data_IF_794426805409
#
_entry.id   IF_794426805409
#
_cell.length_a   1.000
_cell.length_b   1.000
_cell.length_c   1.000
_cell.angle_alpha   90.00
_cell.angle_beta   90.00
_cell.angle_gamma   90.00
#
_symmetry.space_group_name_H-M   'P 1'
#
loop_
_entity.id
_entity.type
_entity.pdbx_description
1 polymer ?
#
# COMPACT_ATOMS: atom_id res chain seq x y z
N UNK A 1 8.52 5.42 -0.89
CA UNK A 1 7.42 5.19 -1.04
C UNK A 1 6.40 5.98 -2.04
N UNK A 2 6.25 5.69 -3.16
CA UNK A 2 5.58 6.23 -3.98
C UNK A 2 3.59 5.61 -3.96
N UNK A 3 3.08 6.22 -3.69
CA UNK A 3 1.70 6.12 -4.45
C UNK A 3 1.12 6.79 -5.00
N UNK A 4 0.59 6.14 -5.98
CA UNK A 4 -0.26 7.25 -7.02
C UNK A 4 -2.17 6.78 -6.94
N UNK A 5 -2.82 7.24 -7.08
CA UNK A 5 -4.35 6.67 -6.89
C UNK A 5 -5.10 7.63 -7.71
N UNK A 6 -5.74 7.04 -8.38
CA UNK A 6 -7.15 7.63 -9.07
C UNK A 6 -8.36 7.19 -9.13
N UNK A 7 -9.35 7.98 -8.37
CA UNK A 7 -10.82 7.54 -8.11
C UNK A 7 -11.52 8.41 -8.96
N UNK A 8 -12.60 7.75 -9.78
CA UNK A 8 -13.69 8.37 -10.41
C UNK A 8 -14.77 7.43 -9.74
N UNK A 9 -16.12 8.94 -8.98
CA UNK A 9 -17.15 8.24 -8.90
C UNK A 9 -18.11 8.83 -9.10
N UNK A 10 -19.31 7.78 -9.29
CA UNK A 10 -20.81 8.49 -9.86
C UNK A 10 -21.84 8.14 -8.78
N UNK A 11 -22.35 8.83 -8.44
CA UNK A 11 -23.34 8.76 -7.44
C UNK A 11 -24.83 8.86 -7.81
N UNK A 12 -25.69 8.11 -7.27
CA UNK A 12 -27.38 8.09 -7.47
C UNK A 12 -28.20 7.66 -6.16
N UNK A 13 -28.89 8.66 -5.79
CA UNK A 13 -29.58 8.82 -4.29
C UNK A 13 -28.28 8.10 -3.06
N UNK A 14 -28.75 7.03 -2.74
CA UNK A 14 -27.78 6.22 -1.71
C UNK A 14 -26.62 5.61 -2.08
N UNK A 15 -26.31 5.54 -3.65
CA UNK A 15 -25.56 4.09 -4.08
C UNK A 15 -24.72 5.06 -5.11
N UNK A 16 -23.41 4.39 -4.74
CA UNK A 16 -22.36 4.96 -5.44
C UNK A 16 -21.40 3.89 -6.06
N UNK A 17 -21.14 4.12 -7.17
CA UNK A 17 -20.52 3.58 -8.00
C UNK A 17 -18.55 4.03 -8.67
N UNK A 18 -17.58 3.41 -7.96
CA UNK A 18 -16.26 3.72 -7.91
C UNK A 18 -15.72 2.93 -8.73
N UNK A 19 -14.60 3.66 -10.25
CA UNK A 19 -13.34 3.04 -10.14
C UNK A 19 -12.51 3.76 -9.66
N UNK A 20 -11.68 2.53 -9.21
CA UNK A 20 -10.33 3.02 -8.64
C UNK A 20 -9.15 2.50 -9.41
N UNK A 21 -8.06 3.33 -9.84
CA UNK A 21 -6.95 2.56 -10.78
C UNK A 21 -5.80 2.86 -9.69
N UNK A 22 -4.48 2.30 -9.13
CA UNK A 22 -3.90 1.85 -8.01
C UNK A 22 -2.71 1.47 -8.58
N UNK A 23 -1.44 2.36 -8.36
CA UNK A 23 0.15 2.27 -7.76
C UNK A 23 0.90 2.31 -7.17
N UNK A 24 1.28 1.09 -6.33
CA UNK A 24 2.22 1.66 -5.51
C UNK A 24 3.66 0.86 -4.91
N UNK A 25 4.38 1.85 -4.96
CA UNK A 25 6.01 0.92 -4.55
C UNK A 25 6.60 1.39 -3.03
N UNK A 26 6.79 0.43 -2.54
CA UNK A 26 6.91 0.44 -0.85
C UNK A 26 8.25 -0.41 -0.84
N UNK A 27 9.44 0.51 -0.31
CA UNK A 27 10.61 -0.50 -0.37
C UNK A 27 11.46 0.01 1.35
N UNK A 28 11.20 -0.90 2.22
CA UNK A 28 12.53 -0.94 2.93
C UNK A 28 13.51 -1.61 3.09
N UNK A 29 14.98 -0.79 3.68
CA UNK A 29 15.85 -1.31 3.78
C UNK A 29 17.10 -0.70 5.59
N UNK A 30 17.26 -1.79 5.90
CA UNK A 30 18.62 -1.47 6.83
C UNK A 30 19.38 -0.68 6.37
N UNK A 31 20.27 0.00 7.40
CA UNK A 31 21.42 0.76 7.04
C UNK A 31 22.41 0.32 6.14
N UNK A 32 22.83 -0.99 6.18
CA UNK A 32 23.31 -1.83 5.83
C UNK A 32 22.90 -1.92 4.20
N UNK A 33 21.33 -2.17 4.09
CA UNK A 33 20.59 -2.26 3.26
C UNK A 33 21.44 -0.58 1.76
N UNK A 34 21.20 0.14 2.36
CA UNK A 34 21.84 1.57 1.77
C UNK A 34 23.29 1.25 1.85
N UNK A 35 23.89 0.77 2.74
CA UNK A 35 25.43 0.78 2.39
C UNK A 35 25.37 0.06 0.68
N UNK A 36 25.18 -1.72 1.24
CA UNK A 36 24.77 -2.47 0.18
C UNK A 36 24.44 -1.68 -1.38
N UNK A 37 23.38 -0.77 -1.36
CA UNK A 37 23.19 -0.01 -2.77
C UNK A 37 24.42 0.88 -3.01
N UNK A 38 24.86 1.56 -2.19
CA UNK A 38 25.70 2.62 -2.30
C UNK A 38 27.58 1.93 -2.95
N UNK A 39 27.52 0.77 -2.57
CA UNK A 39 28.78 0.04 -2.96
C UNK A 39 28.12 -0.35 -4.43
N UNK A 40 27.27 -0.83 -4.80
CA UNK A 40 26.75 -1.40 -5.76
C UNK A 40 27.08 -0.26 -7.12
N UNK A 41 26.32 1.00 -6.81
CA UNK A 41 26.40 2.34 -7.33
C UNK A 41 27.56 2.75 -7.30
N UNK A 42 28.34 2.38 -6.92
CA UNK A 42 29.94 2.79 -7.24
C UNK A 42 30.77 1.83 -7.72
N UNK A 43 30.17 0.76 -8.02
CA UNK A 43 30.80 -0.26 -8.44
C UNK A 43 32.44 -0.93 -7.50
N UNK A 44 32.18 -0.48 -6.51
CA UNK A 44 33.71 -0.34 -5.64
C UNK A 44 33.02 -0.83 -4.47
N UNK A 45 32.85 -2.17 -3.96
CA UNK A 45 32.89 -3.01 -3.00
C UNK A 45 33.75 -2.75 -2.08
N UNK A 46 33.74 -1.86 -0.50
CA UNK A 46 34.73 -1.73 0.60
C UNK A 46 35.37 -3.33 1.33
N UNK A 47 36.04 -3.82 0.80
CA UNK A 47 36.55 -5.29 1.16
C UNK A 47 36.61 -5.59 2.84
N UNK A 48 36.53 -4.61 3.48
CA UNK A 48 36.18 -4.73 5.08
C UNK A 48 35.06 -4.53 5.07
N UNK A 49 34.21 -3.80 4.39
CA UNK A 49 32.79 -4.31 4.93
C UNK A 49 32.17 -5.37 5.95
N UNK A 50 31.82 -5.12 6.94
CA UNK A 50 31.17 -6.06 7.69
C UNK A 50 29.37 -5.12 7.52
N UNK A 51 28.42 -5.76 7.40
CA UNK A 51 27.10 -4.95 7.87
C UNK A 51 25.79 -6.32 7.01
N UNK A 52 24.84 -5.93 7.78
CA UNK A 52 23.69 -6.98 7.93
C UNK A 52 22.89 -6.08 6.77
N UNK A 53 22.65 -6.74 5.88
CA UNK A 53 21.86 -6.69 5.15
C UNK A 53 19.69 -7.15 4.72
N UNK A 54 19.21 -6.17 5.41
CA UNK A 54 17.31 -6.89 5.36
C UNK A 54 17.08 -5.49 4.50
N UNK A 55 16.19 -6.18 3.43
CA UNK A 55 15.37 -5.24 2.38
C UNK A 55 14.21 -5.86 2.23
N UNK A 56 13.21 -5.39 2.14
CA UNK A 56 11.87 -6.00 1.92
C UNK A 56 11.19 -5.27 0.63
N UNK A 57 10.55 -5.64 -0.75
CA UNK A 57 10.05 -4.66 -1.15
C UNK A 57 8.48 -5.37 -1.35
N UNK A 58 7.67 -4.22 -1.77
CA UNK A 58 6.12 -4.46 -2.37
C UNK A 58 6.21 -3.59 -3.36
N UNK A 59 5.78 -3.98 -4.79
CA UNK A 59 5.23 -3.63 -5.95
C UNK A 59 3.59 -3.69 -6.47
N UNK A 60 2.73 -3.12 -6.61
CA UNK A 60 1.64 -3.35 -6.81
C UNK A 60 1.04 -2.64 -7.62
N UNK A 61 -0.14 -3.24 -8.61
CA UNK A 61 -1.02 -2.13 -9.93
C UNK A 61 -1.80 -2.98 -9.64
N UNK A 62 -3.13 -2.35 -9.46
CA UNK A 62 -4.23 -2.56 -9.48
C UNK A 62 -5.67 -1.88 -10.00
N UNK A 63 -6.83 -2.46 -10.23
CA UNK A 63 -7.91 -1.46 -10.80
C UNK A 63 -9.03 -2.11 -10.18
N UNK A 64 -10.01 -1.32 -9.06
CA UNK A 64 -10.81 -1.95 -8.36
C UNK A 64 -12.39 -1.23 -8.97
N UNK A 65 -13.17 -1.94 -8.71
CA UNK A 65 -14.84 -1.41 -8.92
C UNK A 65 -15.69 -1.55 -7.64
N UNK A 66 -16.07 -0.95 -7.28
CA UNK A 66 -16.82 -0.02 -6.43
C UNK A 66 -18.09 0.02 -6.28
N UNK A 67 -18.83 -0.69 -5.33
CA UNK A 67 -20.14 -0.43 -5.29
C UNK A 67 -20.25 0.13 -3.81
N UNK A 68 -21.02 1.06 -3.20
CA UNK A 68 -21.64 0.95 -2.26
C UNK A 68 -22.70 1.70 -1.74
N UNK A 69 -23.70 1.17 -0.37
CA UNK A 69 -24.23 2.17 -0.31
C UNK A 69 -24.23 2.53 1.04
N UNK A 70 -25.36 4.29 1.08
CA UNK A 70 -25.52 5.37 2.20
C UNK A 70 -26.71 4.75 2.76
N UNK A 71 -26.79 4.43 4.35
CA UNK A 71 -28.22 4.01 5.10
C UNK A 71 -27.68 4.74 6.09
N UNK A 72 -28.44 5.63 5.83
CA UNK A 72 -28.75 6.96 6.98
C UNK A 72 -29.19 6.76 8.66
N UNK A 73 -29.06 7.32 9.47
CA UNK A 73 -29.38 6.46 10.84
C UNK A 73 -29.52 7.64 11.48
N UNK A 74 -30.82 7.61 12.87
CA UNK A 74 -30.99 9.07 13.83
C UNK A 74 -30.54 7.96 15.52
N UNK A 75 -29.56 8.55 16.06
CA UNK A 75 -29.70 7.89 17.27
C UNK A 75 -29.68 8.73 18.70
N UNK A 76 -30.25 8.92 19.53
CA UNK A 76 -30.22 9.79 20.72
C UNK A 76 -30.33 11.16 20.10
N UNK A 77 -30.95 11.70 19.06
CA UNK A 77 -30.77 12.52 18.31
C UNK A 77 -29.94 12.87 17.30
N UNK A 78 -29.04 12.35 17.77
CA UNK A 78 -27.65 13.02 16.55
C UNK A 78 -27.95 11.73 15.45
N UNK A 79 -27.56 12.62 13.91
CA UNK A 79 -27.83 12.42 12.45
C UNK A 79 -26.49 11.30 12.15
N UNK A 80 -26.58 10.35 11.53
CA UNK A 80 -25.49 10.07 11.09
C UNK A 80 -25.70 9.10 9.58
N UNK A 81 -24.69 8.12 9.09
CA UNK A 81 -24.94 7.44 8.28
C UNK A 81 -23.94 6.32 8.20
N UNK A 82 -24.06 4.97 7.85
CA UNK A 82 -23.09 4.19 7.84
C UNK A 82 -22.98 4.23 6.19
N UNK A 83 -22.18 4.04 5.53
CA UNK A 83 -21.57 3.46 4.00
C UNK A 83 -20.83 2.16 3.89
N UNK A 84 -21.57 1.43 3.41
CA UNK A 84 -21.19 -0.20 2.73
C UNK A 84 -20.46 -0.29 1.68
N UNK A 85 -19.32 -1.06 1.62
CA UNK A 85 -18.45 -1.16 0.30
C UNK A 85 -18.03 -2.19 -0.38
N UNK A 86 -18.26 -2.77 -1.19
CA UNK A 86 -17.62 -3.99 -1.77
C UNK A 86 -16.85 -3.81 -2.86
N UNK A 87 -16.05 -3.94 -3.11
CA UNK A 87 -15.14 -4.24 -4.21
C UNK A 87 -14.96 -4.93 -4.79
N UNK A 88 -14.32 -5.38 -6.01
CA UNK A 88 -13.95 -6.43 -6.76
C UNK A 88 -12.74 -5.56 -7.89
N UNK A 89 -11.44 -6.39 -6.89
CA UNK A 89 -9.95 -5.93 -7.29
C UNK A 89 -9.72 -6.51 -8.28
N UNK A 90 -8.76 -6.33 -9.13
CA UNK A 90 -7.71 -6.58 -10.69
C UNK A 90 -6.52 -6.30 -9.80
N UNK A 91 -5.62 -6.78 -9.88
CA UNK A 91 -4.48 -6.87 -9.97
C UNK A 91 -3.71 -7.72 -10.90
N UNK A 92 -3.04 -6.49 -11.26
CA UNK A 92 -2.30 -6.47 -13.24
C UNK A 92 -0.85 -6.59 -12.64
N UNK A 93 -0.13 -5.98 -11.94
CA UNK A 93 1.03 -6.16 -11.10
C UNK A 93 1.45 -6.64 -9.80
N UNK A 94 2.15 -7.43 -8.97
CA UNK A 94 2.01 -8.06 -7.95
C UNK A 94 3.71 -8.46 -8.23
N UNK A 95 4.57 -7.51 -7.08
CA UNK A 95 5.65 -8.39 -6.88
C UNK A 95 6.15 -8.05 -5.06
N UNK A 96 6.46 -8.99 -5.02
CA UNK A 96 6.93 -8.86 -3.00
C UNK A 96 7.83 -9.40 -2.97
N UNK A 97 8.75 -8.76 -2.39
CA UNK A 97 10.57 -9.72 -2.02
C UNK A 97 10.95 -9.10 -0.95
N UNK A 98 11.83 -10.15 -0.42
CA UNK A 98 12.61 -9.97 0.98
C UNK A 98 14.60 -10.71 0.70
N UNK A 99 15.41 -9.79 1.06
CA UNK A 99 16.23 -9.88 0.56
C UNK A 99 17.12 -9.83 2.18
N UNK A 100 17.62 -11.09 2.64
CA UNK A 100 18.13 -10.84 3.97
C UNK A 100 19.87 -11.70 4.03
N UNK A 101 20.62 -11.18 4.48
CA UNK A 101 21.88 -11.60 4.40
C UNK A 101 23.00 -10.59 5.25
N UNK A 102 24.36 -10.92 4.88
CA UNK A 102 25.70 -10.31 5.73
C UNK A 102 26.33 -9.49 4.17
N UNK A 103 27.18 -8.53 4.44
CA UNK A 103 28.44 -8.54 3.61
C UNK A 103 29.20 -8.90 4.53
N UNK A 104 30.29 -9.65 3.79
CA UNK A 104 31.51 -9.67 4.47
C UNK A 104 32.64 -10.45 4.14
N UNK A 105 33.99 -10.31 4.21
CA UNK A 105 34.88 -10.62 3.15
C UNK A 105 34.32 -10.33 1.85
N UNK A 106 34.77 -8.80 1.68
CA UNK A 106 33.75 -8.44 -0.04
C UNK A 106 32.68 -9.12 -0.79
N UNK A 107 32.04 -10.18 0.09
CA UNK A 107 30.87 -11.14 -0.23
C UNK A 107 29.82 -11.11 0.06
N UNK A 108 28.59 -10.73 -0.47
CA UNK A 108 27.92 -10.30 -0.03
C UNK A 108 26.81 -11.88 -0.06
N UNK A 109 26.37 -12.57 1.47
CA UNK A 109 25.80 -13.89 1.27
C UNK A 109 24.43 -13.79 2.10
N UNK A 110 23.22 -14.10 1.38
CA UNK A 110 22.01 -14.32 1.96
C UNK A 110 21.07 -14.88 1.11
N UNK A 111 19.93 -14.62 1.72
CA UNK A 111 18.74 -15.65 1.12
C UNK A 111 17.88 -14.65 0.20
N UNK A 112 17.34 -14.74 -0.81
CA UNK A 112 16.56 -14.19 -1.24
C UNK A 112 15.28 -14.68 -1.63
N UNK A 113 13.88 -14.01 -1.24
CA UNK A 113 12.78 -14.53 -1.26
C UNK A 113 11.70 -13.57 -2.42
N UNK A 114 11.48 -13.86 -3.18
CA UNK A 114 10.39 -13.37 -4.40
C UNK A 114 9.88 -13.62 -4.97
N UNK A 115 7.95 -13.60 -4.42
CA UNK A 115 6.94 -13.31 -5.26
C UNK A 115 6.58 -12.50 -5.86
N UNK A 116 6.69 -12.79 -7.27
CA UNK A 116 6.78 -11.90 -8.82
C UNK A 116 5.48 -12.60 -9.24
N UNK A 117 4.99 -11.62 -10.31
CA UNK A 117 4.14 -11.45 -11.47
C UNK A 117 4.91 -11.43 -12.56
N UNK A 118 5.92 -10.63 -12.39
CA UNK A 118 7.19 -10.32 -13.95
C UNK A 118 7.65 -11.54 -14.63
N UNK A 119 7.64 -11.11 -15.51
CA UNK A 119 8.28 -12.82 -16.62
C UNK A 119 7.32 -13.97 -16.84
N UNK A 120 5.98 -13.52 -16.82
CA UNK A 120 5.13 -14.87 -16.67
C UNK A 120 4.22 -14.75 -18.37
N UNK A 121 4.09 -15.44 -18.42
CA UNK A 121 3.11 -15.71 -19.92
C UNK A 121 1.59 -14.71 -20.00
N UNK A 122 1.42 -13.76 -20.63
CA UNK A 122 0.19 -12.96 -20.37
C UNK A 122 -1.29 -13.12 -19.90
N UNK A 123 -1.47 -14.68 -20.11
CA UNK A 123 -2.67 -14.98 -19.79
C UNK A 123 -3.28 -15.73 -18.61
N UNK A 124 -2.22 -15.77 -17.39
CA UNK A 124 -2.56 -16.38 -16.24
C UNK A 124 -1.96 -16.01 -15.10
N UNK A 125 -1.54 -14.17 -15.52
CA UNK A 125 -0.59 -13.50 -14.32
C UNK A 125 -1.85 -12.19 -13.47
N UNK A 126 -2.93 -12.26 -13.72
CA UNK A 126 -4.00 -11.48 -13.40
C UNK A 126 -4.97 -12.00 -11.72
N UNK A 127 -4.19 -11.09 -10.75
CA UNK A 127 -5.07 -11.51 -9.36
C UNK A 127 -5.92 -10.83 -9.48
N UNK A 128 -7.41 -11.81 -9.08
CA UNK A 128 -8.28 -10.93 -8.81
C UNK A 128 -9.04 -11.08 -7.10
N UNK A 129 -9.78 -10.14 -6.47
CA UNK A 129 -10.14 -10.00 -5.40
C UNK A 129 -11.18 -9.58 -5.08
N UNK A 130 -11.52 -9.87 -3.32
CA UNK A 130 -12.55 -8.86 -3.08
C UNK A 130 -12.35 -8.48 -1.81
N UNK A 131 -13.38 -7.32 -1.20
CA UNK A 131 -12.58 -6.53 -0.02
C UNK A 131 -14.20 -6.23 0.42
N UNK A 132 -14.38 -5.90 1.47
CA UNK A 132 -15.43 -4.70 1.91
C UNK A 132 -14.79 -3.79 3.02
N UNK A 133 -15.11 -2.42 2.49
CA UNK A 133 -15.09 -1.39 3.37
C UNK A 133 -16.59 -1.09 4.05
N UNK A 134 -16.63 -0.35 5.57
CA UNK A 134 -17.48 -0.13 6.06
C UNK A 134 -17.12 1.10 7.10
N UNK A 135 -17.98 2.37 6.35
CA UNK A 135 -17.77 3.71 7.11
C UNK A 135 -19.05 4.08 8.26
N UNK A 136 -18.66 4.62 9.05
CA UNK A 136 -19.88 4.70 9.85
C UNK A 136 -19.11 6.84 10.54
N UNK A 137 -20.03 7.26 9.91
CA UNK A 137 -19.73 8.85 10.43
C UNK A 137 -21.15 9.22 11.25
N UNK A 138 -20.90 10.11 12.02
CA UNK A 138 -21.78 10.63 13.13
C UNK A 138 -21.72 12.06 13.39
N UNK A 139 -23.20 13.07 13.40
CA UNK A 139 -22.64 14.61 13.92
C UNK A 139 -22.61 14.35 15.59
N UNK A 140 -22.22 14.76 16.50
CA UNK A 140 -22.30 15.51 17.93
C UNK A 140 -22.35 16.62 17.73
N UNK A 141 -23.75 16.74 18.25
CA UNK A 141 -24.21 18.26 18.03
C UNK A 141 -23.84 19.42 17.03
N UNK A 142 -23.94 20.17 17.11
CA UNK A 142 -23.85 21.31 15.63
C UNK A 142 -22.87 21.13 14.89
N UNK A 143 -21.57 21.10 15.90
CA UNK A 143 -19.88 21.31 15.30
C UNK A 143 -19.22 20.47 15.52
N UNK A 144 -19.64 19.05 15.70
CA UNK A 144 -18.67 18.12 15.76
C UNK A 144 -19.42 17.04 15.09
N UNK A 145 -18.14 16.29 13.79
CA UNK A 145 -18.75 14.89 13.15
C UNK A 145 -17.61 14.04 13.23
N UNK A 146 -17.42 12.80 13.62
CA UNK A 146 -16.78 11.64 13.88
C UNK A 146 -17.35 10.96 12.83
N UNK A 147 -15.86 10.34 12.47
CA UNK A 147 -16.02 8.96 11.56
C UNK A 147 -15.31 7.61 12.15
N UNK A 148 -15.96 6.69 11.68
CA UNK A 148 -14.65 5.27 11.58
C UNK A 148 -14.61 4.65 10.05
N UNK A 149 -13.76 4.33 9.30
CA UNK A 149 -13.40 3.92 8.33
C UNK A 149 -12.54 2.53 8.38
N UNK A 150 -12.98 1.60 8.15
CA UNK A 150 -12.48 0.48 8.22
C UNK A 150 -12.39 0.07 6.61
N UNK A 151 -11.31 -0.16 5.96
CA UNK A 151 -11.11 -0.32 4.75
C UNK A 151 -10.73 -1.82 5.05
N UNK A 152 -10.73 -2.77 4.00
CA UNK A 152 -10.30 -4.19 3.58
C UNK A 152 -10.79 -4.77 4.65
N UNK A 153 -12.06 -4.68 5.44
CA UNK A 153 -12.15 -5.30 7.21
C UNK A 153 -12.14 -6.70 6.63
N UNK A 154 -12.88 -7.44 5.35
CA UNK A 154 -12.94 -8.53 4.66
C UNK A 154 -11.90 -8.51 3.27
N UNK A 155 -10.94 -8.90 3.13
CA UNK A 155 -10.57 -8.52 2.06
C UNK A 155 -9.75 -9.86 1.60
N UNK A 156 -9.47 -10.50 0.78
CA UNK A 156 -8.92 -11.89 -0.08
C UNK A 156 -8.37 -11.22 -1.37
N UNK A 157 -7.21 -11.82 -1.85
CA UNK A 157 -6.50 -11.83 -3.63
C UNK A 157 -6.21 -13.00 -3.38
N UNK A 158 -6.64 -13.54 -4.84
CA UNK A 158 -6.56 -14.94 -5.06
C UNK A 158 -5.35 -14.97 -6.86
N UNK A 159 -4.82 -15.66 -7.10
CA UNK A 159 -3.69 -15.64 -7.99
C UNK A 159 -3.66 -17.10 -8.36
N UNK A 160 -4.24 -17.03 -9.84
CA UNK A 160 -3.83 -18.68 -10.45
C UNK A 160 -2.65 -19.16 -10.57
N UNK A 161 -1.15 -18.46 -11.00
CA UNK A 161 -0.33 -18.54 -10.90
C UNK A 161 0.64 -17.12 -10.24
N UNK A 162 1.43 -18.06 -9.19
CA UNK A 162 2.47 -16.73 -9.12
C UNK A 162 3.80 -16.97 -8.94
N UNK A 163 4.97 -16.96 -9.59
CA UNK A 163 6.71 -17.33 -9.29
C UNK A 163 7.23 -16.89 -8.13
N UNK A 164 7.50 -18.18 -7.51
CA UNK A 164 7.89 -18.27 -5.76
C UNK A 164 9.08 -18.33 -6.29
N UNK A 165 10.39 -17.55 -6.25
CA UNK A 165 11.56 -17.82 -6.35
C UNK A 165 12.11 -17.81 -4.70
N UNK A 166 13.06 -18.80 -4.38
CA UNK A 166 13.90 -18.53 -3.53
C UNK A 166 15.28 -19.15 -3.58
N UNK A 167 16.27 -18.37 -3.43
CA UNK A 167 17.43 -18.72 -3.51
C UNK A 167 18.33 -17.88 -2.68
N UNK A 168 19.42 -18.81 -2.29
CA UNK A 168 20.91 -18.59 -1.48
C UNK A 168 21.73 -17.92 -2.81
N UNK A 169 22.02 -16.01 -2.12
CA UNK A 169 22.79 -15.80 -3.25
C UNK A 169 24.06 -15.68 -2.43
N UNK A 170 24.99 -16.04 -3.66
CA UNK A 170 26.61 -16.15 -2.57
C UNK A 170 26.89 -14.76 -4.21
N UNK A 171 27.52 -13.62 -3.80
CA UNK A 171 28.16 -12.80 -4.76
C UNK A 171 29.20 -11.49 -4.58
N UNK A 172 30.23 -11.76 -4.74
CA UNK A 172 31.29 -10.63 -5.20
C UNK A 172 31.46 -9.31 -6.14
N UNK A 173 29.96 -9.31 -6.77
CA UNK A 173 29.83 -8.44 -7.56
C UNK A 173 28.76 -7.85 -7.66
N UNK A 174 28.33 -6.59 -7.78
CA UNK A 174 26.90 -6.06 -7.28
C UNK A 174 26.72 -5.30 -8.55
N UNK A 175 25.66 -5.67 -9.91
CA UNK A 175 25.57 -4.62 -10.79
C UNK A 175 24.06 -4.48 -10.85
N UNK A 176 23.64 -3.22 -10.69
CA UNK A 176 22.30 -2.95 -10.86
C UNK A 176 21.69 -3.16 -12.25
N UNK A 177 20.66 -3.35 -12.31
CA UNK A 177 19.75 -3.30 -13.25
C UNK A 177 19.10 -1.87 -13.96
N UNK A 178 18.60 -1.65 -14.78
CA UNK A 178 17.99 -0.25 -14.97
C UNK A 178 16.92 0.10 -14.95
N UNK A 179 16.14 -1.03 -13.97
CA UNK A 179 15.23 -0.60 -12.67
C UNK A 179 15.55 -0.45 -10.78
N UNK A 180 16.69 -0.53 -10.66
CA UNK A 180 17.79 -0.87 -9.40
C UNK A 180 18.06 -1.88 -8.52
N UNK A 181 18.11 -2.67 -9.64
CA UNK A 181 17.92 -4.48 -8.67
C UNK A 181 19.25 -5.34 -9.21
N UNK A 182 19.64 -5.98 -8.33
CA UNK A 182 21.05 -6.63 -8.38
C UNK A 182 21.13 -7.58 -9.55
N UNK A 183 22.07 -7.44 -10.55
CA UNK A 183 22.46 -8.26 -11.52
C UNK A 183 23.38 -8.48 -11.96
N UNK A 184 24.68 -9.61 -10.79
CA UNK A 184 25.80 -9.69 -11.62
C UNK A 184 25.41 -11.32 -11.27
N UNK A 185 26.37 -11.79 -12.12
CA UNK A 185 26.38 -13.73 -12.08
C UNK A 185 26.43 -14.41 -10.82
N UNK A 186 25.27 -14.45 -10.09
CA UNK A 186 25.57 -14.51 -8.33
C UNK A 186 25.86 -16.31 -8.78
N UNK A 187 26.43 -16.88 -7.81
CA UNK A 187 25.78 -18.27 -7.39
C UNK A 187 24.56 -18.03 -6.45
N UNK A 188 23.25 -17.93 -8.07
CA UNK A 188 22.20 -18.26 -7.28
C UNK A 188 21.83 -19.51 -7.47
N UNK A 189 21.81 -20.34 -6.06
CA UNK A 189 21.54 -21.55 -6.09
C UNK A 189 19.70 -21.43 -5.31
N UNK A 190 18.80 -22.37 -5.96
CA UNK A 190 17.46 -22.05 -5.52
C UNK A 190 16.45 -22.58 -6.22
N UNK A 191 15.37 -22.92 -5.96
CA UNK A 191 14.27 -22.87 -7.03
C UNK A 191 13.32 -21.79 -7.25
N UNK A 192 12.77 -22.16 -8.64
CA UNK A 192 11.61 -21.28 -9.20
C UNK A 192 10.49 -21.86 -9.17
N UNK A 193 9.21 -22.01 -8.71
CA UNK A 193 8.26 -22.58 -8.97
C UNK A 193 7.17 -21.53 -9.03
N UNK A 194 5.90 -22.17 -9.95
CA UNK A 194 4.40 -21.66 -10.49
C UNK A 194 3.92 -22.37 -9.17
N UNK A 195 2.91 -21.23 -8.33
CA UNK A 195 1.94 -21.83 -8.01
C UNK A 195 0.59 -20.97 -7.58
N UNK A 196 -0.19 -21.57 -7.29
CA UNK A 196 -1.39 -21.02 -6.91
C UNK A 196 -1.57 -20.46 -5.36
N UNK A 197 -1.81 -19.07 -5.44
CA UNK A 197 -1.52 -18.02 -4.06
C UNK A 197 -3.22 -17.35 -3.64
N UNK A 198 -3.08 -17.65 -2.46
CA UNK A 198 -4.66 -16.35 -1.39
C UNK A 198 -3.88 -15.92 -0.84
N UNK A 199 -3.67 -14.76 -0.89
CA UNK A 199 -3.44 -13.41 0.40
C UNK A 199 -4.93 -12.96 0.97
N UNK A 200 -4.73 -13.05 1.95
CA UNK A 200 -5.74 -11.90 2.91
C UNK A 200 -5.14 -10.58 2.93
N UNK A 201 -5.89 -9.38 2.63
CA UNK A 201 -5.70 -8.22 2.69
C UNK A 201 -5.48 -7.45 4.21
N UNK A 202 -4.77 -6.89 4.44
CA UNK A 202 -4.70 -6.25 5.47
C UNK A 202 -5.72 -5.17 6.35
N UNK A 203 -6.66 -4.70 7.39
CA UNK A 203 -7.54 -3.73 7.46
C UNK A 203 -6.95 -2.82 7.54
N UNK A 204 -7.15 -1.87 7.18
CA UNK A 204 -6.65 -0.29 6.94
C UNK A 204 -7.88 0.39 7.91
N UNK A 205 -7.60 0.90 9.14
CA UNK A 205 -8.62 1.77 9.63
C UNK A 205 -8.15 3.08 9.73
N UNK A 206 -8.93 3.98 9.60
CA UNK A 206 -9.14 6.06 9.79
C UNK A 206 -9.90 5.99 10.76
N UNK A 207 -9.64 7.03 11.77
CA UNK A 207 -10.69 7.67 12.56
C UNK A 207 -10.78 8.96 12.17
N UNK A 208 -11.60 10.22 12.24
CA UNK A 208 -11.43 11.19 11.72
C UNK A 208 -12.37 12.05 12.59
N UNK A 209 -11.97 13.26 12.73
CA UNK A 209 -12.54 14.43 13.34
C UNK A 209 -12.78 15.65 12.82
N UNK A 210 -14.03 15.84 12.70
CA UNK A 210 -14.23 17.04 11.99
C UNK A 210 -14.62 18.22 13.11
N UNK A 211 -14.11 19.14 13.46
CA UNK A 211 -14.89 20.09 14.78
C UNK A 211 -14.82 21.53 13.43
N UNK A 212 -16.17 22.14 13.75
CA UNK A 212 -16.62 23.38 13.06
C UNK A 212 -16.31 24.66 13.72
N UNK A 213 -14.65 25.42 13.50
CA UNK A 213 -14.33 26.37 13.91
C UNK A 213 -15.66 27.78 13.09
N UNK A 214 -15.70 27.87 12.28
CA UNK A 214 -17.20 28.77 11.77
C UNK A 214 -17.94 28.10 10.66
N UNK A 215 -19.31 29.34 10.56
CA UNK A 215 -19.71 28.94 9.53
C UNK A 215 -19.11 28.60 8.05
N UNK A 216 -17.65 28.98 8.17
CA UNK A 216 -17.31 28.90 6.74
C UNK A 216 -16.17 27.88 6.52
N UNK A 217 -15.77 27.58 7.98
CA UNK A 217 -14.06 26.66 8.04
C UNK A 217 -14.57 25.61 9.36
N UNK A 218 -13.64 24.61 8.99
CA UNK A 218 -13.19 22.97 9.83
C UNK A 218 -12.20 22.84 10.14
N UNK A 219 -11.63 22.51 10.98
CA UNK A 219 -10.43 22.01 11.50
C UNK A 219 -11.16 20.47 11.19
N UNK A 220 -9.75 19.49 10.75
CA UNK A 220 -10.02 18.26 10.41
C UNK A 220 -8.65 17.36 11.01
N UNK A 221 -9.01 16.44 11.73
CA UNK A 221 -8.24 15.52 12.56
C UNK A 221 -8.62 14.00 11.80
N UNK A 222 -7.17 13.82 11.30
CA UNK A 222 -7.23 12.07 11.25
C UNK A 222 -5.93 11.53 11.40
N UNK A 223 -6.70 10.09 12.29
CA UNK A 223 -5.33 9.21 12.67
C UNK A 223 -6.01 7.79 11.62
N UNK A 224 -4.98 7.39 10.46
CA UNK A 224 -4.99 6.81 10.05
C UNK A 224 -3.77 5.36 10.62
N UNK A 225 -3.90 4.28 10.49
CA UNK A 225 -3.38 3.16 10.31
C UNK A 225 -3.15 1.99 9.21
N UNK A 226 -1.90 2.04 8.44
CA UNK A 226 -1.42 1.74 7.64
C UNK A 226 0.23 0.57 8.27
N UNK A 227 -0.31 -0.65 8.27
CA UNK A 227 0.22 -1.03 9.04
C UNK A 227 1.74 -1.46 8.59
N UNK A 228 3.37 -0.80 8.66
CA UNK A 228 3.21 -1.04 10.49
C UNK A 228 3.07 0.61 11.24
N UNK A 229 2.65 1.14 10.40
CA UNK A 229 2.53 2.96 11.27
C UNK A 229 1.46 3.52 11.23
N UNK A 230 1.42 3.83 12.04
CA UNK A 230 0.04 5.15 12.56
C UNK A 230 0.43 6.30 11.86
N UNK A 231 -0.35 7.20 11.44
CA UNK A 231 -0.37 8.42 10.92
C UNK A 231 -1.36 9.40 11.52
N UNK A 232 -0.81 10.34 11.62
CA UNK A 232 -1.90 11.65 11.87
C UNK A 232 -1.60 12.68 10.94
N UNK A 233 -2.68 12.98 10.41
CA UNK A 233 -3.02 14.13 9.37
C UNK A 233 -3.93 15.29 10.39
N UNK A 234 -3.36 16.34 9.93
CA UNK A 234 -4.02 17.32 10.56
C UNK A 234 -4.68 18.28 9.13
N UNK A 235 -5.23 18.75 9.24
CA UNK A 235 -6.13 19.64 8.34
C UNK A 235 -7.12 20.77 8.72
N UNK A 236 -7.12 21.34 7.42
CA UNK A 236 -8.34 22.61 7.26
C UNK A 236 -9.12 22.71 6.30
N UNK A 237 -10.50 22.93 6.34
CA UNK A 237 -11.03 23.34 4.99
C UNK A 237 -12.03 24.38 5.38
N UNK A 238 -11.83 25.13 4.30
CA UNK A 238 -12.70 26.38 4.63
C UNK A 238 -13.38 26.25 2.96
N UNK A 239 -15.12 27.00 3.50
CA UNK A 239 -15.82 27.18 2.24
C UNK A 239 -15.36 28.71 1.52
N UNK A 240 -14.89 28.50 0.29
CA UNK A 240 -14.69 30.08 -0.39
C UNK A 240 -16.19 30.69 -1.00
N UNK A 241 -16.61 29.46 -1.69
CA UNK A 241 -18.13 29.88 -2.23
C UNK A 241 -19.07 28.52 -2.74
N UNK A 242 -20.61 28.66 -2.65
CA UNK A 242 -21.18 27.88 -3.16
C UNK A 242 -20.66 26.79 -4.05
N UNK A 243 -19.98 25.72 -3.73
CA UNK A 243 -19.84 24.50 -4.53
C UNK A 243 -18.08 24.47 -3.97
N UNK A 244 -17.13 25.57 -3.71
CA UNK A 244 -15.66 25.36 -3.70
C UNK A 244 -14.87 25.64 -2.64
N UNK A 245 -14.28 24.74 -1.93
CA UNK A 245 -13.95 24.42 -1.14
C UNK A 245 -11.67 24.46 -0.73
N UNK A 246 -11.43 25.15 0.06
CA UNK A 246 -9.78 25.14 -0.33
C UNK A 246 -9.70 24.28 1.22
N UNK A 247 -9.06 23.17 0.58
CA UNK A 247 -8.12 22.16 1.97
C UNK A 247 -6.51 22.26 1.80
N UNK A 248 -6.24 22.14 3.14
CA UNK A 248 -5.01 21.83 3.32
C UNK A 248 -4.83 20.88 4.47
N UNK A 249 -3.99 19.62 4.20
CA UNK A 249 -3.38 18.68 5.26
C UNK A 249 -2.14 18.78 5.22
N UNK A 250 -1.84 18.25 6.70
CA UNK A 250 -0.48 17.67 6.94
C UNK A 250 -0.37 16.96 7.68
N UNK A 251 1.05 16.30 7.09
CA UNK A 251 1.50 14.32 7.40
C UNK A 251 2.19 14.46 8.53
N UNK A 252 2.22 14.18 9.90
CA UNK A 252 2.93 13.47 10.97
C UNK A 252 3.52 12.42 10.99
#
# INVERSE_FOLDING_TARGET
MSRNERRTTISYRRWELSLLEGASDVYYGSTGTAQLYLDAKANAINPQGFYNVNVSMSRSRLKAWSISHIVPFKWNGQKGYIQVAVDYVRVHRFQQGNLVGQMRNNQFQGTLLLRSTRGMRSGSVLGHGVSLDIAVIASVGKRLHFGIWGEDIIGRVWWQRIRDIRARVATNTIEPDADGFLHAVPFLSGSEREREMSFKVAPRWTLGCAWRVSERGSCLLFLSRELPKWEVRLGYNRKVNRGRSWWFAIRF
#
